data_IF_258339081422
#
_entry.id   IF_258339081422
#
_cell.length_a   1.000
_cell.length_b   1.000
_cell.length_c   1.000
_cell.angle_alpha   90.00
_cell.angle_beta   90.00
_cell.angle_gamma   90.00
#
_symmetry.space_group_name_H-M   'P 1'
#
loop_
_entity.id
_entity.type
_entity.pdbx_description
1 polymer ?
#
# COMPACT_ATOMS: atom_id res chain seq x y z
N UNK A 1 -8.28 -4.34 -39.42
CA UNK A 1 -8.27 -2.76 -39.80
C UNK A 1 -7.19 -2.42 -39.19
N UNK A 2 -6.73 -1.51 -39.53
CA UNK A 2 -5.63 -0.91 -39.14
C UNK A 2 -5.93 0.24 -37.97
N UNK A 3 -5.03 0.10 -37.16
CA UNK A 3 -5.64 0.57 -35.31
C UNK A 3 -5.75 2.20 -35.66
N UNK A 4 -5.11 3.04 -36.39
CA UNK A 4 -5.35 4.49 -36.08
C UNK A 4 -6.67 4.44 -36.87
N UNK A 5 -7.35 4.02 -37.58
CA UNK A 5 -8.52 3.82 -38.33
C UNK A 5 -9.99 3.15 -36.93
N UNK A 6 -9.55 2.03 -36.56
CA UNK A 6 -10.38 1.38 -35.42
C UNK A 6 -10.65 2.48 -34.42
N UNK A 7 -9.66 3.05 -33.52
CA UNK A 7 -9.61 4.37 -32.89
C UNK A 7 -10.67 5.28 -33.20
N UNK A 8 -10.64 5.76 -34.13
CA UNK A 8 -11.76 7.06 -34.93
C UNK A 8 -13.08 6.33 -35.16
N UNK A 9 -13.20 5.09 -35.13
CA UNK A 9 -14.45 4.26 -35.21
C UNK A 9 -15.13 4.49 -33.89
N UNK A 10 -14.43 3.94 -32.61
CA UNK A 10 -14.38 3.49 -31.36
C UNK A 10 -15.04 5.30 -30.75
N UNK A 11 -14.02 6.02 -31.38
CA UNK A 11 -14.23 7.13 -30.77
C UNK A 11 -15.95 7.85 -31.14
N UNK A 12 -16.49 7.63 -32.02
CA UNK A 12 -17.81 7.11 -32.53
C UNK A 12 -18.46 6.69 -32.20
N UNK A 13 -18.27 5.60 -31.75
CA UNK A 13 -18.81 4.59 -30.80
C UNK A 13 -19.23 5.02 -29.43
N UNK A 14 -18.16 5.62 -28.97
CA UNK A 14 -18.32 6.67 -27.71
C UNK A 14 -19.19 7.63 -27.27
N UNK A 15 -19.15 8.49 -28.82
CA UNK A 15 -20.25 9.71 -28.67
C UNK A 15 -21.00 9.39 -28.95
N UNK A 16 -21.57 8.00 -28.97
CA UNK A 16 -23.19 7.49 -29.64
C UNK A 16 -23.97 6.96 -28.34
N UNK A 17 -22.96 6.30 -27.86
CA UNK A 17 -23.28 6.09 -26.51
C UNK A 17 -23.22 6.71 -25.09
N UNK A 18 -22.37 7.23 -25.63
CA UNK A 18 -22.75 8.62 -24.02
C UNK A 18 -23.96 9.85 -24.48
N UNK A 19 -24.29 9.71 -25.52
CA UNK A 19 -25.45 10.44 -25.83
C UNK A 19 -26.68 9.88 -26.08
N UNK A 20 -26.98 8.61 -25.93
CA UNK A 20 -27.96 7.70 -25.17
C UNK A 20 -27.73 7.45 -23.96
N UNK A 21 -26.91 7.62 -23.19
CA UNK A 21 -26.99 7.43 -21.40
C UNK A 21 -26.47 6.08 -20.99
N UNK A 22 -25.45 5.11 -21.77
CA UNK A 22 -24.71 3.90 -21.72
C UNK A 22 -23.58 4.47 -21.28
N UNK A 23 -23.66 4.76 -20.10
CA UNK A 23 -22.33 5.27 -19.45
C UNK A 23 -21.25 4.27 -19.04
N UNK A 24 -21.95 2.95 -18.69
CA UNK A 24 -20.42 2.08 -18.22
C UNK A 24 -20.02 1.41 -19.87
N UNK A 25 -21.06 1.39 -20.83
CA UNK A 25 -20.27 1.12 -21.91
C UNK A 25 -19.36 2.00 -23.28
N UNK A 26 -20.41 3.20 -22.91
CA UNK A 26 -18.90 4.70 -23.11
C UNK A 26 -17.82 4.58 -22.80
N UNK A 27 -17.55 4.39 -21.01
CA UNK A 27 -16.14 4.41 -20.55
C UNK A 27 -16.02 3.03 -20.73
N UNK A 28 -16.10 1.59 -21.10
CA UNK A 28 -15.45 0.89 -21.50
C UNK A 28 -14.84 1.10 -22.54
N UNK A 29 -15.37 1.65 -23.89
CA UNK A 29 -14.72 1.81 -25.06
C UNK A 29 -13.45 3.21 -25.09
N UNK A 30 -14.15 4.14 -24.02
CA UNK A 30 -12.69 5.07 -23.72
C UNK A 30 -11.31 4.84 -22.95
N UNK A 31 -11.47 3.90 -22.11
CA UNK A 31 -10.46 4.04 -21.08
C UNK A 31 -9.35 2.50 -21.34
N UNK A 32 -9.70 1.73 -22.18
CA UNK A 32 -9.65 0.50 -22.69
C UNK A 32 -9.34 0.42 -23.97
N UNK A 33 -8.17 -0.10 -24.08
CA UNK A 33 -7.47 -0.53 -25.91
C UNK A 33 -8.38 -1.51 -26.39
N UNK A 34 -8.74 -1.46 -27.73
CA UNK A 34 -9.30 -2.38 -28.56
C UNK A 34 -8.03 -2.85 -29.72
N UNK A 35 -8.39 -4.06 -29.96
CA UNK A 35 -8.27 -4.41 -31.34
C UNK A 35 -9.07 -5.19 -32.23
N UNK A 36 -9.06 -5.04 -33.53
CA UNK A 36 -9.76 -5.95 -34.05
C UNK A 36 -9.51 -7.30 -35.00
N UNK A 37 -9.88 -8.28 -34.62
CA UNK A 37 -9.63 -9.74 -35.11
C UNK A 37 -10.51 -10.32 -36.33
N UNK A 38 -10.00 -10.84 -36.97
CA UNK A 38 -10.73 -11.63 -38.39
C UNK A 38 -11.42 -12.85 -37.31
N UNK A 39 -12.35 -13.49 -36.90
CA UNK A 39 -12.90 -14.48 -36.36
C UNK A 39 -13.60 -15.65 -36.91
N UNK A 40 -13.74 -15.41 -38.58
CA UNK A 40 -14.76 -15.88 -39.58
C UNK A 40 -14.91 -15.48 -40.98
N UNK A 41 -15.24 -16.11 -41.78
CA UNK A 41 -16.13 -15.97 -42.87
C UNK A 41 -17.36 -16.62 -43.45
N UNK A 42 -17.70 -15.93 -43.85
CA UNK A 42 -19.14 -16.59 -44.60
C UNK A 42 -19.14 -16.20 -46.13
N UNK A 43 -19.90 -17.58 -47.05
CA UNK A 43 -19.55 -17.37 -48.41
C UNK A 43 -20.96 -17.29 -48.54
N UNK A 44 -22.35 -17.07 -48.13
CA UNK A 44 -23.41 -16.91 -48.50
C UNK A 44 -23.83 -15.80 -49.31
N UNK A 45 -23.42 -14.96 -49.28
CA UNK A 45 -23.87 -13.61 -49.70
C UNK A 45 -22.84 -12.78 -50.93
N UNK A 46 -22.01 -13.11 -51.34
CA UNK A 46 -20.24 -12.66 -51.93
C UNK A 46 -19.11 -12.42 -50.96
N UNK A 47 -18.87 -13.00 -50.05
CA UNK A 47 -18.06 -13.12 -49.04
C UNK A 47 -18.55 -12.00 -47.69
N UNK A 48 -18.78 -12.30 -46.65
CA UNK A 48 -18.58 -11.29 -45.42
C UNK A 48 -17.34 -12.25 -44.37
N UNK A 49 -16.65 -11.01 -43.89
CA UNK A 49 -15.59 -11.00 -42.98
C UNK A 49 -16.51 -11.00 -41.41
N UNK A 50 -16.18 -11.99 -40.76
CA UNK A 50 -16.70 -12.01 -39.78
C UNK A 50 -15.37 -10.88 -38.53
N UNK A 51 -15.50 -10.13 -37.85
CA UNK A 51 -14.31 -9.40 -37.06
C UNK A 51 -15.08 -9.41 -35.53
N UNK A 52 -14.37 -9.44 -34.82
CA UNK A 52 -14.40 -8.99 -33.39
C UNK A 52 -13.31 -8.24 -32.75
N UNK A 53 -13.95 -6.88 -32.45
CA UNK A 53 -13.46 -5.87 -31.78
C UNK A 53 -12.92 -6.48 -30.43
N UNK A 54 -12.30 -6.36 -29.72
CA UNK A 54 -11.85 -7.12 -28.66
C UNK A 54 -11.29 -6.15 -27.62
N UNK A 55 -12.12 -5.71 -27.12
CA UNK A 55 -11.50 -4.50 -26.02
C UNK A 55 -11.08 -5.16 -24.50
N UNK A 56 -9.73 -4.81 -24.22
CA UNK A 56 -8.60 -5.31 -23.07
C UNK A 56 -9.13 -4.93 -22.10
N UNK A 57 -9.88 -5.54 -20.96
CA UNK A 57 -9.72 -4.75 -19.75
C UNK A 57 -9.06 -5.83 -18.74
N UNK A 58 -8.45 -5.13 -17.72
CA UNK A 58 -7.29 -5.68 -16.48
C UNK A 58 -8.37 -7.16 -16.22
N UNK A 59 -7.63 -7.68 -15.54
CA UNK A 59 -8.50 -8.74 -15.00
C UNK A 59 -9.67 -8.87 -14.00
N UNK A 60 -8.87 -7.93 -13.02
CA UNK A 60 -10.43 -7.59 -11.60
C UNK A 60 -11.58 -6.61 -12.13
N UNK A 61 -10.76 -5.84 -13.54
CA UNK A 61 -12.43 -5.09 -13.84
C UNK A 61 -12.67 -6.46 -14.73
N UNK A 62 -12.49 -7.14 -15.51
CA UNK A 62 -13.15 -8.05 -16.19
C UNK A 62 -14.44 -9.03 -15.36
N UNK A 63 -13.70 -9.88 -14.22
CA UNK A 63 -14.63 -10.37 -12.97
C UNK A 63 -15.80 -9.89 -12.71
N UNK A 64 -14.84 -8.54 -12.15
CA UNK A 64 -16.35 -7.30 -12.25
C UNK A 64 -17.49 -7.23 -12.91
N UNK A 65 -17.00 -7.64 -13.97
CA UNK A 65 -18.46 -7.28 -15.27
C UNK A 65 -19.46 -8.49 -15.49
N UNK A 66 -18.91 -9.68 -14.99
CA UNK A 66 -19.14 -10.98 -15.05
C UNK A 66 -20.56 -11.02 -15.34
N UNK A 67 -21.62 -10.33 -14.58
CA UNK A 67 -23.21 -10.45 -14.65
C UNK A 67 -23.65 -9.43 -15.58
N UNK A 68 -22.84 -8.19 -16.37
CA UNK A 68 -23.24 -7.35 -17.08
C UNK A 68 -22.82 -7.31 -18.65
N UNK A 69 -21.46 -8.18 -18.44
CA UNK A 69 -20.57 -8.35 -19.81
C UNK A 69 -21.63 -8.86 -20.88
N UNK A 70 -22.38 -9.20 -21.17
CA UNK A 70 -23.09 -9.92 -22.21
C UNK A 70 -23.58 -8.68 -22.57
N UNK A 71 -24.70 -7.77 -21.72
CA UNK A 71 -25.11 -6.53 -22.19
C UNK A 71 -24.68 -5.22 -22.79
N UNK A 72 -23.33 -5.76 -21.82
CA UNK A 72 -22.06 -4.25 -22.28
C UNK A 72 -21.66 -4.01 -23.81
N UNK A 73 -21.38 -6.08 -24.35
CA UNK A 73 -21.09 -5.95 -25.63
C UNK A 73 -22.07 -6.22 -26.50
N UNK A 74 -23.47 -6.52 -26.31
CA UNK A 74 -24.50 -6.12 -26.87
C UNK A 74 -24.58 -4.67 -27.44
N UNK A 75 -24.69 -3.88 -25.99
CA UNK A 75 -24.71 -2.28 -26.11
C UNK A 75 -23.76 -1.75 -27.28
N UNK A 76 -22.31 -2.31 -27.21
CA UNK A 76 -20.89 -1.58 -28.43
C UNK A 76 -21.75 -2.15 -29.40
N UNK A 77 -21.73 -3.23 -29.54
CA UNK A 77 -21.80 -4.11 -31.04
C UNK A 77 -22.69 -3.64 -31.76
N UNK A 78 -24.42 -3.19 -31.02
CA UNK A 78 -25.23 -2.68 -31.74
C UNK A 78 -24.62 -0.79 -32.61
N UNK A 79 -23.64 -0.38 -31.74
CA UNK A 79 -23.11 1.34 -32.29
C UNK A 79 -21.90 0.99 -33.21
N UNK A 80 -21.30 -0.05 -32.91
CA UNK A 80 -20.33 -0.82 -34.32
C UNK A 80 -20.89 -0.87 -35.47
N UNK A 81 -21.99 -1.54 -35.27
CA UNK A 81 -22.81 -1.99 -36.50
C UNK A 81 -23.07 -0.23 -37.08
N UNK A 82 -24.08 0.33 -36.83
CA UNK A 82 -24.45 1.49 -36.77
C UNK A 82 -23.50 2.67 -37.79
N UNK A 83 -22.19 2.66 -37.18
CA UNK A 83 -20.87 3.64 -36.96
C UNK A 83 -20.33 2.73 -38.55
N UNK A 84 -20.32 1.46 -39.32
CA UNK A 84 -19.64 0.74 -39.71
C UNK A 84 -20.65 0.21 -41.09
N UNK A 85 -21.88 0.39 -40.83
CA UNK A 85 -23.43 -0.22 -42.23
C UNK A 85 -22.90 0.99 -43.50
N UNK A 86 -22.03 2.17 -43.10
CA UNK A 86 -21.98 2.91 -43.99
C UNK A 86 -20.73 2.56 -45.32
N UNK A 87 -19.97 1.87 -44.47
CA UNK A 87 -18.28 1.37 -44.93
C UNK A 87 -18.29 -0.20 -45.76
N UNK A 88 -18.65 -0.84 -44.72
CA UNK A 88 -18.61 -2.16 -44.95
C UNK A 88 -20.34 -3.26 -44.58
N UNK A 89 -20.03 -3.87 -45.53
CA UNK A 89 -20.99 -5.75 -45.34
C UNK A 89 -20.29 -6.51 -44.12
N UNK A 90 -19.34 -6.27 -44.10
CA UNK A 90 -18.36 -7.46 -43.12
C UNK A 90 -19.35 -7.07 -41.35
N UNK A 91 -19.03 -8.60 -41.04
CA UNK A 91 -19.94 -8.39 -39.60
C UNK A 91 -18.97 -7.97 -38.43
N UNK A 92 -19.25 -6.77 -37.33
CA UNK A 92 -18.67 -6.50 -36.52
C UNK A 92 -19.30 -6.79 -34.64
N UNK A 93 -18.41 -7.27 -34.38
CA UNK A 93 -19.16 -7.09 -32.32
C UNK A 93 -18.15 -7.01 -31.83
N UNK A 94 -18.44 -6.77 -30.48
CA UNK A 94 -17.82 -6.33 -29.42
C UNK A 94 -17.95 -7.21 -28.56
N UNK A 95 -16.37 -7.61 -28.04
CA UNK A 95 -16.01 -8.67 -27.04
C UNK A 95 -15.47 -7.84 -26.13
N UNK A 96 -15.84 -8.26 -24.52
CA UNK A 96 -14.70 -8.04 -23.50
C UNK A 96 -13.83 -8.78 -23.24
N UNK A 97 -12.81 -8.36 -23.32
CA UNK A 97 -11.61 -9.50 -23.19
C UNK A 97 -10.69 -9.32 -21.86
N UNK A 98 -10.03 -10.49 -21.01
CA UNK A 98 -9.30 -9.94 -20.02
C UNK A 98 -7.94 -9.72 -20.87
N UNK A 99 -7.18 -8.60 -20.45
CA UNK A 99 -6.08 -8.37 -21.12
C UNK A 99 -4.84 -9.31 -20.43
N UNK A 100 -4.19 -9.46 -21.39
CA UNK A 100 -3.19 -11.43 -20.91
C UNK A 100 -2.12 -11.05 -20.17
N UNK A 101 -1.91 -10.89 -19.22
CA UNK A 101 -1.16 -10.79 -18.19
C UNK A 101 0.25 -11.09 -18.88
N UNK A 102 1.62 -10.00 -19.58
CA UNK A 102 2.61 -10.92 -20.55
C UNK A 102 3.46 -10.86 -19.32
N UNK A 103 3.84 -10.75 -18.13
CA UNK A 103 4.83 -10.28 -17.24
C UNK A 103 5.45 -11.93 -17.29
N UNK A 104 6.62 -12.45 -16.91
CA UNK A 104 7.22 -13.21 -16.38
C UNK A 104 7.24 -13.89 -14.92
N UNK A 105 6.95 -12.92 -14.46
CA UNK A 105 6.76 -12.55 -12.54
C UNK A 105 5.12 -12.19 -12.66
N UNK A 106 3.78 -12.87 -13.13
CA UNK A 106 2.63 -12.76 -13.10
C UNK A 106 2.67 -14.36 -11.79
N UNK A 107 3.18 -14.51 -11.61
CA UNK A 107 3.14 -15.41 -9.80
C UNK A 107 3.79 -14.18 -8.57
N UNK A 108 4.38 -13.21 -9.11
CA UNK A 108 4.79 -12.24 -7.67
C UNK A 108 4.18 -10.56 -8.29
N UNK A 109 3.20 -10.63 -9.01
CA UNK A 109 2.62 -9.64 -9.32
C UNK A 109 1.39 -9.13 -8.63
N UNK A 110 2.05 -7.70 -7.46
CA UNK A 110 0.65 -7.25 -7.14
C UNK A 110 1.04 -5.66 -6.78
N UNK A 111 1.23 -4.76 -7.46
CA UNK A 111 1.45 -3.32 -6.80
C UNK A 111 3.05 -2.79 -7.10
N UNK A 112 2.91 -2.35 -8.07
CA UNK A 112 4.34 -0.63 -8.41
C UNK A 112 4.27 -0.24 -7.22
N UNK A 113 5.92 0.05 -7.61
CA UNK A 113 6.55 0.89 -6.45
C UNK A 113 6.34 2.66 -7.09
N UNK A 114 5.60 3.38 -6.57
CA UNK A 114 5.25 4.66 -7.31
C UNK A 114 6.54 5.89 -7.56
N UNK A 115 7.18 6.30 -8.62
CA UNK A 115 8.42 7.26 -8.90
C UNK A 115 8.56 7.71 -7.76
N UNK A 116 7.45 8.63 -7.42
CA UNK A 116 7.82 9.23 -6.37
C UNK A 116 8.54 8.90 -5.00
N UNK A 117 8.25 7.44 -5.01
CA UNK A 117 8.66 7.04 -3.52
C UNK A 117 10.27 6.61 -3.60
N UNK A 118 10.52 6.08 -4.74
CA UNK A 118 12.00 5.77 -5.18
C UNK A 118 12.69 7.07 -5.39
N UNK A 119 12.17 8.03 -5.72
CA UNK A 119 13.07 9.33 -6.00
C UNK A 119 13.09 10.15 -4.30
N UNK A 120 11.89 9.88 -3.62
CA UNK A 120 12.01 10.50 -1.88
C UNK A 120 13.78 9.40 -1.49
N UNK A 121 13.63 8.33 -1.89
CA UNK A 121 14.75 7.30 -1.08
C UNK A 121 15.91 7.82 -1.84
N UNK A 122 15.89 8.11 -2.91
CA UNK A 122 17.45 8.11 -3.51
C UNK A 122 18.23 9.65 -2.89
N UNK A 123 17.03 10.39 -2.70
CA UNK A 123 16.84 12.04 -1.86
C UNK A 123 17.02 11.68 -0.52
N UNK A 124 16.86 10.91 0.16
CA UNK A 124 17.36 10.35 1.61
C UNK A 124 18.57 9.75 1.72
N UNK A 125 19.06 9.68 0.79
CA UNK A 125 20.64 8.86 0.46
C UNK A 125 21.25 10.19 0.13
N UNK A 126 21.09 10.64 -0.96
CA UNK A 126 21.62 12.14 -1.32
C UNK A 126 21.99 13.19 -0.28
N UNK A 127 21.33 13.37 0.79
CA UNK A 127 21.14 14.30 2.01
C UNK A 127 21.57 13.51 3.14
N UNK A 128 21.95 12.14 3.06
CA UNK A 128 22.78 11.71 4.08
C UNK A 128 24.05 11.34 4.00
N UNK A 129 24.26 12.04 2.33
CA UNK A 129 25.64 11.40 1.89
C UNK A 129 26.34 9.84 2.18
N UNK A 130 25.44 9.31 1.61
CA UNK A 130 25.52 7.45 1.82
C UNK A 130 25.66 7.16 0.72
N UNK A 131 27.13 6.61 0.61
CA UNK A 131 27.49 5.92 -0.56
C UNK A 131 27.17 4.43 -0.31
N UNK A 132 26.46 4.20 -1.70
CA UNK A 132 25.36 3.12 -1.76
C UNK A 132 25.61 1.91 -1.94
N UNK A 133 27.29 1.91 -2.42
CA UNK A 133 27.77 0.52 -2.36
C UNK A 133 28.90 -0.03 -1.02
N UNK A 134 28.81 0.87 0.21
CA UNK A 134 29.20 0.66 1.49
C UNK A 134 31.01 0.74 1.37
N UNK A 135 31.43 -0.44 1.29
CA UNK A 135 32.59 -0.81 1.31
C UNK A 135 32.81 -1.89 0.09
N UNK A 136 32.17 -2.09 -0.84
CA UNK A 136 32.37 -2.62 -2.15
C UNK A 136 32.64 -1.27 -2.93
N UNK A 137 33.37 -1.79 -4.49
CA UNK A 137 33.31 -0.63 -5.43
C UNK A 137 31.73 -0.68 -6.37
N UNK A 138 31.72 0.16 -7.07
CA UNK A 138 30.32 0.13 -8.00
C UNK A 138 30.16 -1.20 -8.66
N UNK A 139 31.72 -1.59 -8.87
CA UNK A 139 31.82 -3.12 -10.20
C UNK A 139 31.28 -4.19 -9.29
N UNK A 140 31.82 -4.19 -7.83
CA UNK A 140 31.51 -5.41 -7.51
C UNK A 140 30.11 -5.25 -6.49
N UNK A 141 29.31 -4.08 -6.60
CA UNK A 141 28.28 -3.70 -6.04
C UNK A 141 26.97 -4.49 -7.18
N UNK A 142 27.48 -3.90 -8.52
CA UNK A 142 26.60 -3.77 -9.51
C UNK A 142 26.94 -5.44 -9.70
N UNK A 143 27.55 -5.93 -9.86
CA UNK A 143 27.36 -7.20 -10.28
C UNK A 143 27.05 -8.46 -9.29
N UNK A 144 26.41 -8.12 -8.37
CA UNK A 144 25.50 -8.81 -7.32
C UNK A 144 23.84 -8.70 -7.64
N UNK A 145 23.67 -7.31 -8.27
CA UNK A 145 22.56 -7.05 -8.80
C UNK A 145 22.35 -7.69 -10.35
N UNK A 146 23.18 -7.08 -11.14
CA UNK A 146 22.81 -7.36 -12.84
C UNK A 146 24.19 -7.84 -13.81
N UNK A 147 23.98 -8.89 -14.45
CA UNK A 147 25.28 -9.09 -15.01
C UNK A 147 25.58 -8.02 -16.06
N UNK A 148 27.04 -7.33 -15.61
CA UNK A 148 27.28 -6.20 -16.02
C UNK A 148 27.99 -6.53 -17.37
N UNK A 149 28.62 -7.77 -17.88
CA UNK A 149 29.23 -8.14 -18.93
C UNK A 149 27.90 -8.34 -20.15
N UNK A 150 26.76 -8.13 -19.81
CA UNK A 150 25.69 -8.82 -20.91
C UNK A 150 25.20 -6.74 -20.88
N UNK A 151 25.29 -6.05 -20.22
CA UNK A 151 24.41 -4.64 -20.32
C UNK A 151 25.70 -4.06 -21.10
N UNK A 152 24.63 -3.05 -22.25
CA UNK A 152 26.13 -1.86 -22.95
C UNK A 152 26.67 -1.19 -22.18
N UNK A 153 27.80 -1.05 -22.57
CA UNK A 153 28.93 0.32 -22.27
C UNK A 153 28.07 1.75 -22.78
N UNK A 154 28.37 2.86 -21.88
CA UNK A 154 27.61 3.74 -22.19
C UNK A 154 28.76 5.07 -23.33
N UNK A 155 29.91 4.14 -23.14
CA UNK A 155 31.28 4.51 -23.87
C UNK A 155 31.48 3.66 -24.82
N UNK A 156 31.67 4.09 -25.73
CA UNK A 156 31.90 3.22 -27.21
C UNK A 156 33.26 2.78 -27.26
N UNK A 157 34.33 3.28 -25.98
CA UNK A 157 35.60 2.49 -26.26
C UNK A 157 35.61 1.15 -25.55
N UNK A 158 34.81 1.05 -24.70
CA UNK A 158 34.61 -0.18 -23.97
C UNK A 158 33.55 -1.43 -24.02
N UNK A 159 33.29 -2.22 -23.72
CA UNK A 159 32.79 -3.23 -24.65
C UNK A 159 31.61 -3.66 -23.81
N UNK A 160 31.54 -3.34 -22.42
CA UNK A 160 30.18 -3.80 -21.60
C UNK A 160 30.31 -2.54 -20.37
N UNK A 161 29.18 -2.71 -19.72
CA UNK A 161 28.78 -1.74 -18.84
C UNK A 161 30.22 -2.24 -17.33
N UNK A 162 30.42 -3.65 -17.58
CA UNK A 162 31.48 -3.57 -16.15
C UNK A 162 32.87 -2.89 -16.39
N UNK A 163 33.39 -2.95 -17.78
CA UNK A 163 34.45 -1.84 -18.18
C UNK A 163 34.35 -0.36 -18.26
N UNK A 164 32.95 0.00 -18.33
CA UNK A 164 32.96 1.83 -18.78
C UNK A 164 32.83 1.81 -17.06
N UNK A 165 32.05 1.64 -16.23
CA UNK A 165 32.00 1.86 -14.35
C UNK A 165 33.18 1.33 -14.08
N UNK A 166 34.21 0.27 -14.64
CA UNK A 166 35.48 0.38 -14.02
C UNK A 166 36.48 1.28 -14.29
N UNK A 167 36.83 1.77 -15.74
CA UNK A 167 37.41 3.12 -16.16
C UNK A 167 36.67 4.58 -15.59
N UNK A 168 35.71 4.76 -15.29
CA UNK A 168 34.80 5.91 -15.14
C UNK A 168 35.01 6.06 -13.56
N UNK A 169 34.28 5.32 -12.59
CA UNK A 169 34.27 5.20 -11.48
C UNK A 169 35.69 4.84 -10.38
N UNK A 170 36.24 3.91 -11.07
CA UNK A 170 37.50 3.32 -10.06
C UNK A 170 38.67 4.49 -10.83
N UNK A 171 39.13 4.34 -12.24
CA UNK A 171 40.40 4.25 -12.33
C UNK A 171 40.88 5.89 -12.82
N UNK A 172 39.07 6.51 -12.82
CA UNK A 172 39.69 7.83 -13.22
C UNK A 172 38.82 8.87 -12.42
N UNK A 173 37.97 8.11 -11.54
CA UNK A 173 36.88 8.80 -10.82
C UNK A 173 36.44 10.32 -10.69
N UNK A 174 35.63 10.22 -12.31
CA UNK A 174 35.32 11.21 -12.90
C UNK A 174 33.49 10.94 -13.34
N UNK A 175 33.16 10.52 -12.94
CA UNK A 175 31.90 10.38 -12.61
C UNK A 175 31.09 10.93 -11.66
N UNK A 176 30.05 10.93 -11.18
CA UNK A 176 29.21 11.71 -9.97
C UNK A 176 28.94 10.23 -8.95
N UNK A 177 28.77 10.58 -7.60
CA UNK A 177 28.55 9.30 -6.95
C UNK A 177 27.54 9.10 -6.83
N UNK A 178 26.12 9.80 -7.46
CA UNK A 178 25.35 8.98 -7.62
C UNK A 178 24.33 9.06 -9.28
N UNK A 179 25.57 9.38 -10.07
CA UNK A 179 25.23 8.63 -11.14
C UNK A 179 24.49 7.56 -11.72
N UNK A 180 24.65 6.44 -11.08
CA UNK A 180 23.58 5.02 -11.10
C UNK A 180 21.95 5.49 -10.73
N UNK A 181 21.77 6.45 -10.01
CA UNK A 181 20.17 7.23 -10.08
C UNK A 181 19.57 7.72 -11.28
N UNK A 182 20.42 7.50 -12.53
CA UNK A 182 20.05 8.12 -13.21
C UNK A 182 20.26 7.46 -14.91
N UNK A 183 21.31 6.27 -14.41
CA UNK A 183 21.50 5.26 -15.28
C UNK A 183 20.37 4.90 -16.13
N UNK A 184 20.16 5.15 -17.26
CA UNK A 184 19.23 3.75 -18.03
C UNK A 184 19.61 2.47 -17.83
N UNK A 185 20.51 1.75 -18.06
CA UNK A 185 20.89 0.76 -18.09
C UNK A 185 20.31 -0.64 -16.43
N UNK A 186 20.17 0.65 -15.51
CA UNK A 186 19.53 0.17 -14.00
C UNK A 186 18.23 0.66 -14.22
N UNK A 187 17.65 1.55 -14.85
CA UNK A 187 16.80 2.37 -14.75
C UNK A 187 15.98 2.04 -13.21
N UNK A 188 16.68 2.43 -12.34
CA UNK A 188 16.36 2.51 -10.85
C UNK A 188 14.72 3.14 -10.54
N UNK A 189 14.75 4.17 -10.91
CA UNK A 189 13.35 5.06 -11.10
C UNK A 189 12.31 5.10 -11.83
N UNK A 190 12.21 4.26 -13.11
CA UNK A 190 11.47 4.08 -13.89
C UNK A 190 11.11 2.54 -14.50
N UNK A 191 12.14 1.89 -13.70
CA UNK A 191 12.04 0.36 -13.94
C UNK A 191 11.03 -0.31 -13.07
N UNK A 192 11.24 -1.74 -12.70
CA UNK A 192 10.32 -2.71 -12.00
C UNK A 192 10.51 -2.54 -10.39
N UNK A 193 9.55 -2.49 -9.81
CA UNK A 193 9.56 -2.41 -8.09
C UNK A 193 10.70 -3.23 -7.51
N UNK A 194 10.69 -4.73 -8.23
CA UNK A 194 11.63 -5.78 -7.98
C UNK A 194 13.17 -5.20 -8.26
N UNK A 195 13.37 -4.48 -9.34
CA UNK A 195 14.91 -4.08 -9.22
C UNK A 195 15.38 -3.23 -8.17
N UNK A 196 14.58 -1.79 -7.45
CA UNK A 196 14.66 -0.83 -6.99
C UNK A 196 14.48 -1.68 -5.58
N UNK A 197 13.71 -2.89 -5.16
CA UNK A 197 13.95 -3.88 -4.23
C UNK A 197 14.88 -4.50 -3.42
N UNK A 198 15.77 -4.72 -4.54
CA UNK A 198 16.64 -5.71 -4.61
C UNK A 198 17.81 -4.55 -4.54
N UNK A 199 17.89 -3.50 -5.47
CA UNK A 199 18.92 -2.49 -4.79
C UNK A 199 19.21 -2.28 -3.66
N UNK A 200 17.95 -1.52 -2.63
CA UNK A 200 17.93 -1.19 -1.53
C UNK A 200 18.37 -2.71 -0.51
N UNK A 201 17.63 -3.95 -0.89
CA UNK A 201 18.39 -4.57 0.02
C UNK A 201 19.98 -4.99 -0.07
N UNK A 202 20.48 -4.42 -1.36
CA UNK A 202 21.78 -4.98 -1.34
C UNK A 202 22.80 -4.16 -0.75
N UNK A 203 22.02 -2.38 -0.70
CA UNK A 203 22.56 -1.42 0.40
C UNK A 203 22.85 -1.62 1.41
N UNK A 204 21.51 -2.51 2.02
CA UNK A 204 21.77 -2.86 3.73
C UNK A 204 22.26 -4.13 3.99
N UNK A 205 23.12 -4.83 2.30
CA UNK A 205 23.47 -6.65 3.09
C UNK A 205 24.69 -6.41 3.72
N UNK A 206 24.80 -7.44 4.69
CA UNK A 206 25.97 -7.71 5.78
C UNK A 206 27.64 -7.31 5.14
N UNK A 207 27.69 -8.06 3.82
CA UNK A 207 29.00 -7.64 3.01
C UNK A 207 28.99 -6.27 2.62
N UNK A 208 28.27 -6.00 1.76
CA UNK A 208 28.24 -3.89 1.30
C UNK A 208 28.29 -3.46 2.88
N UNK A 209 27.39 -3.25 3.51
CA UNK A 209 27.78 -2.32 5.17
C UNK A 209 27.75 -3.92 6.23
N UNK A 210 28.68 -3.85 7.29
CA UNK A 210 28.75 -4.35 8.49
C UNK A 210 28.49 -3.87 9.59
N UNK A 211 28.36 -2.32 9.89
CA UNK A 211 27.93 -1.52 10.56
C UNK A 211 26.18 -1.65 11.08
N UNK A 212 25.79 -2.15 12.30
CA UNK A 212 24.60 -3.12 12.62
C UNK A 212 23.63 -1.55 12.87
N UNK A 213 23.88 -0.44 13.24
CA UNK A 213 23.48 0.51 13.51
C UNK A 213 23.19 2.03 12.24
N UNK A 214 23.87 1.51 11.75
CA UNK A 214 23.87 2.35 10.41
C UNK A 214 22.90 1.80 9.30
N UNK A 215 23.25 0.25 9.64
CA UNK A 215 21.87 -0.76 8.43
C UNK A 215 20.31 -0.34 9.11
N UNK A 216 20.35 -0.68 10.11
CA UNK A 216 18.90 -0.68 11.13
C UNK A 216 18.41 1.06 11.17
N UNK A 217 19.24 2.21 11.15
CA UNK A 217 18.76 3.50 10.16
C UNK A 217 18.21 3.82 9.11
N UNK A 218 19.37 2.93 8.29
CA UNK A 218 19.01 3.15 6.45
C UNK A 218 17.43 2.24 6.62
N UNK A 219 17.66 0.65 7.04
CA UNK A 219 16.42 0.15 6.89
C UNK A 219 15.05 1.40 7.56
N UNK A 220 15.20 1.60 8.62
CA UNK A 220 13.90 2.16 8.96
C UNK A 220 13.60 3.58 7.71
N UNK A 221 14.87 4.56 7.59
CA UNK A 221 13.88 5.36 6.42
C UNK A 221 13.78 5.20 5.50
N UNK A 222 14.32 3.57 4.78
CA UNK A 222 13.43 3.16 3.61
C UNK A 222 11.76 2.86 3.82
N UNK A 223 11.96 2.39 5.14
CA UNK A 223 10.68 1.91 4.95
C UNK A 223 9.48 2.75 5.79
N UNK A 224 10.05 3.90 5.89
CA UNK A 224 9.01 5.40 6.12
C UNK A 224 8.61 5.48 5.09
N UNK A 225 9.04 5.53 3.62
CA UNK A 225 8.68 5.44 2.09
C UNK A 225 8.23 4.31 1.31
N UNK A 226 8.57 3.12 1.82
CA UNK A 226 7.98 1.71 1.22
C UNK A 226 6.69 1.46 2.03
N UNK A 227 6.03 1.89 3.35
CA UNK A 227 5.08 1.51 3.60
C UNK A 227 4.32 2.51 3.01
N UNK A 228 4.35 3.46 2.73
CA UNK A 228 3.20 4.36 1.69
C UNK A 228 2.94 3.55 0.62
N UNK A 229 3.89 2.85 -0.08
CA UNK A 229 3.55 2.19 -1.00
C UNK A 229 2.66 0.35 -0.87
N UNK A 230 2.68 0.57 0.58
CA UNK A 230 2.32 -1.30 0.77
C UNK A 230 3.72 -2.02 0.58
N UNK A 231 5.00 -1.66 0.70
CA UNK A 231 6.44 -2.25 0.92
C UNK A 231 6.88 -2.64 2.26
N UNK A 232 7.59 -3.46 2.71
CA UNK A 232 8.57 -2.97 3.66
C UNK A 232 9.94 -4.06 3.02
N UNK A 233 10.82 -3.62 4.14
CA UNK A 233 11.85 -4.87 3.97
C UNK A 233 12.55 -4.99 5.51
N UNK A 234 11.94 -6.67 5.36
CA UNK A 234 11.90 -7.35 6.66
C UNK A 234 13.77 -8.09 6.68
N UNK A 235 13.82 -8.46 8.00
CA UNK A 235 14.91 -9.13 8.64
C UNK A 235 14.30 -10.67 7.82
N UNK A 236 14.96 -11.34 6.84
CA UNK A 236 14.55 -12.31 6.79
C UNK A 236 15.59 -13.13 7.60
N UNK A 237 17.11 -12.76 7.48
CA UNK A 237 17.83 -13.96 8.29
C UNK A 237 18.89 -13.88 8.79
N UNK A 238 19.98 -14.08 9.13
CA UNK A 238 21.15 -13.75 9.95
C UNK A 238 22.23 -13.91 9.17
N UNK A 239 23.53 -13.58 8.56
CA UNK A 239 24.82 -14.22 8.34
C UNK A 239 25.82 -13.23 9.87
N UNK A 240 26.16 -14.67 9.88
CA UNK A 240 27.09 -14.45 11.40
C UNK A 240 26.36 -13.31 11.94
N UNK A 241 25.32 -13.48 12.44
CA UNK A 241 24.43 -12.86 13.40
C UNK A 241 24.34 -11.53 13.00
N UNK A 242 24.70 -10.73 11.44
CA UNK A 242 24.16 -9.50 11.42
C UNK A 242 23.14 -9.82 10.47
N UNK A 243 21.79 -8.88 10.29
CA UNK A 243 20.98 -9.41 9.67
C UNK A 243 20.74 -9.24 8.52
N UNK A 244 20.63 -9.86 7.51
CA UNK A 244 19.79 -9.93 5.94
C UNK A 244 18.56 -9.68 5.44
N UNK A 245 18.23 -8.57 5.15
CA UNK A 245 17.05 -8.33 4.29
C UNK A 245 16.64 -8.52 3.02
N UNK A 246 15.60 -8.96 3.15
CA UNK A 246 14.68 -9.18 1.91
C UNK A 246 13.07 -8.48 2.08
N UNK A 247 12.28 -8.15 0.92
CA UNK A 247 11.56 -6.93 0.85
C UNK A 247 10.34 -8.04 0.59
N UNK A 248 8.82 -7.58 1.16
CA UNK A 248 7.69 -8.28 1.19
C UNK A 248 6.38 -6.82 0.99
N UNK A 249 5.54 -7.50 0.54
CA UNK A 249 4.34 -6.82 0.39
C UNK A 249 3.75 -7.10 1.74
N UNK A 250 3.30 -5.72 2.54
CA UNK A 250 2.34 -5.27 3.38
C UNK A 250 1.07 -5.95 2.79
N UNK A 251 0.73 -6.54 3.68
CA UNK A 251 -0.55 -7.17 3.94
C UNK A 251 -1.44 -6.59 4.08
N UNK A 252 -2.81 -5.82 3.16
CA UNK A 252 -3.53 -4.43 3.40
C UNK A 252 -4.43 -4.48 4.30
N UNK A 253 -4.34 -5.22 5.34
CA UNK A 253 -5.44 -5.38 6.29
C UNK A 253 -4.93 -4.58 8.22
N UNK A 254 -3.73 -5.06 7.86
CA UNK A 254 -3.15 -4.72 9.22
C UNK A 254 -2.36 -2.96 9.60
N UNK A 255 -1.72 -2.70 8.23
CA UNK A 255 -0.87 -1.28 8.59
C UNK A 255 -1.45 -0.37 8.31
N UNK A 256 -2.58 -0.12 7.48
CA UNK A 256 -3.18 1.05 7.68
C UNK A 256 -3.82 1.46 8.76
N UNK A 257 -4.62 0.44 9.82
CA UNK A 257 -4.78 1.69 11.04
C UNK A 257 -3.18 1.76 11.83
N UNK A 258 -2.39 1.00 12.24
CA UNK A 258 -1.36 0.73 13.22
C UNK A 258 -0.72 2.41 12.59
N UNK A 259 -1.13 2.99 11.01
CA UNK A 259 -0.43 4.41 10.84
C UNK A 259 -0.72 5.24 11.00
N UNK A 260 -2.44 4.99 11.25
CA UNK A 260 -3.30 6.51 12.19
C UNK A 260 -2.84 6.11 13.96
N UNK A 261 -2.35 5.13 14.51
CA UNK A 261 -1.81 5.38 15.93
C UNK A 261 -0.55 5.72 15.82
N UNK A 262 0.57 5.99 14.57
CA UNK A 262 1.79 6.42 14.71
C UNK A 262 1.42 7.90 14.46
N UNK A 263 0.52 8.24 13.82
CA UNK A 263 0.55 10.10 13.52
C UNK A 263 -0.27 10.27 14.96
N UNK A 264 -0.95 9.67 15.75
CA UNK A 264 -1.41 10.14 17.10
C UNK A 264 -0.23 10.20 17.92
N UNK A 265 0.53 9.10 18.27
CA UNK A 265 1.92 9.23 18.73
C UNK A 265 2.66 10.42 18.43
N UNK A 266 3.07 10.40 17.29
CA UNK A 266 4.02 11.86 16.98
C UNK A 266 3.14 13.07 17.39
N UNK A 267 2.18 12.93 17.20
CA UNK A 267 1.69 14.57 17.59
C UNK A 267 1.14 14.43 19.19
N UNK A 268 1.08 13.29 20.28
CA UNK A 268 0.99 13.39 21.05
C UNK A 268 2.54 13.65 21.98
N UNK A 269 3.34 13.82 21.25
CA UNK A 269 5.15 13.91 21.53
C UNK A 269 5.38 12.59 22.43
N UNK A 270 4.74 11.54 22.19
CA UNK A 270 4.78 10.61 22.92
C UNK A 270 5.58 9.57 22.65
N UNK A 271 6.66 9.18 22.84
CA UNK A 271 7.71 8.56 22.46
C UNK A 271 7.41 6.92 22.95
N UNK A 272 6.67 6.62 24.10
CA UNK A 272 6.27 5.91 24.82
C UNK A 272 5.15 5.17 23.91
N UNK A 273 4.46 5.50 23.13
CA UNK A 273 3.45 4.70 22.70
C UNK A 273 3.26 3.84 21.41
N UNK A 274 5.19 4.54 20.63
CA UNK A 274 5.86 3.74 19.48
C UNK A 274 5.76 2.59 20.01
N UNK A 275 6.62 1.99 20.85
CA UNK A 275 6.76 0.52 21.21
C UNK A 275 5.63 -0.17 21.19
N UNK A 276 4.27 0.58 21.36
CA UNK A 276 2.97 -0.84 21.40
C UNK A 276 2.51 -0.70 20.37
N UNK A 277 2.62 0.83 19.44
CA UNK A 277 1.98 0.48 18.01
C UNK A 277 3.28 -0.21 17.03
N UNK A 278 3.99 -0.49 17.34
CA UNK A 278 5.08 -1.54 16.76
C UNK A 278 4.52 -2.65 16.95
N UNK A 279 4.79 -3.41 18.34
CA UNK A 279 3.79 -4.60 18.56
C UNK A 279 2.57 -4.91 18.28
N UNK A 280 2.08 -3.94 17.99
CA UNK A 280 0.36 -4.26 17.42
C UNK A 280 0.74 -4.54 16.03
N UNK A 281 1.64 -3.60 15.00
CA UNK A 281 2.26 -4.23 13.56
C UNK A 281 2.39 -5.48 13.43
N UNK A 282 3.02 -6.29 14.40
CA UNK A 282 4.06 -7.78 14.38
C UNK A 282 3.03 -8.38 14.51
N UNK A 283 2.28 -8.15 15.57
CA UNK A 283 1.56 -8.64 15.74
C UNK A 283 -0.13 -9.24 15.45
N UNK A 284 -1.08 -8.06 14.75
CA UNK A 284 -1.90 -8.64 14.55
C UNK A 284 -2.68 -9.51 13.47
N UNK A 285 -1.84 -9.83 12.54
CA UNK A 285 -1.96 -11.02 11.79
C UNK A 285 -1.34 -12.34 12.13
N UNK A 286 -0.04 -12.38 13.11
CA UNK A 286 0.98 -13.47 13.93
C UNK A 286 0.29 -14.46 15.17
N UNK A 287 -0.32 -12.51 16.15
CA UNK A 287 -0.58 -13.36 17.14
C UNK A 287 -2.11 -12.61 17.61
N UNK A 288 -2.84 -13.25 17.16
CA UNK A 288 -3.90 -12.04 17.26
C UNK A 288 -4.57 -11.96 18.99
N UNK A 289 -4.26 -12.64 19.90
CA UNK A 289 -4.29 -12.67 20.96
C UNK A 289 -3.36 -11.47 21.99
N UNK A 290 -2.27 -11.12 21.62
CA UNK A 290 -1.35 -10.61 21.65
C UNK A 290 -1.94 -9.14 21.15
N UNK A 291 -2.32 -9.31 19.99
CA UNK A 291 -2.93 -7.35 19.11
C UNK A 291 -3.90 -6.94 19.96
N UNK A 292 -4.98 -7.96 20.53
CA UNK A 292 -5.71 -7.37 21.64
C UNK A 292 -5.47 -6.82 22.91
N UNK A 293 -4.85 -7.87 23.24
CA UNK A 293 -3.75 -7.31 24.70
C UNK A 293 -2.83 -5.69 24.37
N UNK A 294 -2.18 -5.48 23.31
CA UNK A 294 -1.66 -4.59 23.25
C UNK A 294 -2.75 -2.94 23.19
N UNK A 295 -3.60 -3.45 22.29
CA UNK A 295 -4.51 -2.66 21.83
C UNK A 295 -5.10 -1.91 23.53
N UNK A 296 -5.32 -2.74 23.70
CA UNK A 296 -5.89 -2.29 25.62
C UNK A 296 -4.98 -1.65 26.44
N UNK A 297 -3.99 -2.05 26.42
CA UNK A 297 -2.71 -1.50 27.04
C UNK A 297 -2.57 0.34 26.21
N UNK A 298 -2.80 0.17 24.59
CA UNK A 298 -2.60 1.59 23.98
C UNK A 298 -3.82 1.97 25.11
N UNK A 299 -4.89 2.29 25.03
CA UNK A 299 -5.99 3.04 25.25
C UNK A 299 -5.72 3.35 26.05
N UNK A 300 -5.07 2.95 27.37
CA UNK A 300 -4.93 2.74 28.95
C UNK A 300 -3.62 3.92 29.20
N UNK A 301 -2.90 3.33 28.75
CA UNK A 301 -1.36 4.31 28.47
C UNK A 301 -2.07 6.01 27.66
N UNK A 302 -2.62 6.13 26.94
CA UNK A 302 -2.92 6.98 26.15
C UNK A 302 -4.12 7.81 27.46
N UNK A 303 -4.81 7.24 28.19
CA UNK A 303 -5.82 7.78 29.01
C UNK A 303 -4.51 8.71 30.26
N UNK A 304 -4.12 7.70 30.93
CA UNK A 304 -3.52 8.04 32.19
C UNK A 304 -1.86 9.41 31.80
N UNK A 305 -1.63 9.12 30.25
CA UNK A 305 -0.51 10.45 29.81
C UNK A 305 -1.38 11.20 29.70
N UNK A 306 -2.99 11.48 28.94
CA UNK A 306 -3.52 12.83 29.40
C UNK A 306 -4.16 13.42 30.25
N UNK A 307 -4.70 12.77 30.79
CA UNK A 307 -4.59 12.74 32.48
C UNK A 307 -3.55 13.32 33.10
N UNK A 308 -2.32 12.97 33.44
CA UNK A 308 -1.29 13.32 33.77
C UNK A 308 -0.71 14.73 32.95
N UNK A 309 -1.10 14.75 31.92
CA UNK A 309 -0.38 16.07 31.25
C UNK A 309 -1.93 16.91 31.53
N UNK A 310 -2.81 16.92 32.00
CA UNK A 310 -3.82 17.41 32.62
C UNK A 310 -3.71 17.88 33.91
N UNK A 311 -3.03 17.18 34.96
CA UNK A 311 -2.91 17.06 36.45
C UNK A 311 -3.85 16.83 37.12
N UNK A 312 -4.58 15.43 36.34
CA UNK A 312 -5.81 15.16 37.20
C UNK A 312 -5.27 13.58 37.58
N UNK A 313 -5.53 13.30 38.95
CA UNK A 313 -5.19 12.08 39.88
C UNK A 313 -5.71 11.01 39.19
N UNK A 314 -5.02 9.91 39.20
CA UNK A 314 -5.80 8.38 38.84
C UNK A 314 -5.25 7.71 40.06
N UNK A 315 -5.88 6.09 40.45
CA UNK A 315 -4.98 5.82 41.47
C UNK A 315 -4.70 4.53 40.72
N UNK A 316 -4.43 3.45 41.29
CA UNK A 316 -3.72 2.14 40.83
C UNK A 316 -4.63 1.22 40.34
N UNK A 317 -5.94 1.61 41.43
CA UNK A 317 -7.08 0.55 41.22
C UNK A 317 -8.16 0.45 40.41
N UNK A 318 -7.75 2.32 39.42
CA UNK A 318 -8.70 2.33 38.63
C UNK A 318 -8.49 1.69 37.30
N UNK A 319 -9.81 1.08 36.60
CA UNK A 319 -9.49 0.36 36.02
C UNK A 319 -10.21 1.10 34.76
N UNK A 320 -10.02 0.66 33.35
CA UNK A 320 -9.70 1.72 31.79
C UNK A 320 -10.64 1.92 31.36
N UNK A 321 -12.49 1.64 32.19
CA UNK A 321 -13.38 2.73 32.28
C UNK A 321 -13.68 3.64 32.73
N UNK A 322 -12.95 3.26 34.46
CA UNK A 322 -12.71 4.72 35.10
C UNK A 322 -11.59 5.85 34.21
N UNK A 323 -10.92 5.19 33.72
CA UNK A 323 -9.64 6.26 33.27
C UNK A 323 -10.25 6.72 32.17
N UNK A 324 -11.05 6.05 31.53
CA UNK A 324 -11.75 7.02 29.79
C UNK A 324 -13.07 7.83 30.28
N UNK A 325 -13.79 7.57 31.39
CA UNK A 325 -14.53 8.73 31.92
C UNK A 325 -14.41 9.86 32.33
N UNK A 326 -13.15 9.64 33.09
CA UNK A 326 -12.23 10.87 33.38
C UNK A 326 -11.84 11.77 32.58
N UNK A 327 -11.02 11.25 31.43
CA UNK A 327 -10.61 12.11 30.22
C UNK A 327 -11.81 12.63 29.27
N UNK A 328 -12.73 11.25 29.26
CA UNK A 328 -14.13 11.96 28.67
C UNK A 328 -14.47 13.35 29.72
N UNK A 329 -14.84 13.42 30.82
CA UNK A 329 -15.15 14.46 31.78
C UNK A 329 -14.33 15.52 31.48
N UNK A 330 -12.85 15.43 32.00
CA UNK A 330 -12.01 16.52 31.46
C UNK A 330 -12.25 17.33 29.89
N UNK A 331 -11.57 16.44 29.02
CA UNK A 331 -11.93 17.17 27.46
C UNK A 331 -13.15 17.51 27.36
N UNK A 332 -14.24 17.42 28.20
CA UNK A 332 -15.92 17.33 27.99
C UNK A 332 -16.05 17.18 26.35
N UNK A 333 -15.70 15.93 26.50
CA UNK A 333 -16.30 14.84 24.94
C UNK A 333 -17.94 15.05 25.35
N UNK A 334 -18.24 15.05 26.37
CA UNK A 334 -20.09 15.09 26.79
C UNK A 334 -20.46 16.72 26.77
N UNK A 335 -21.19 17.71 26.65
CA UNK A 335 -21.05 18.58 26.94
C UNK A 335 -22.33 18.65 28.56
N UNK A 336 -21.44 18.73 29.43
CA UNK A 336 -22.11 19.02 30.98
C UNK A 336 -23.14 20.76 30.81
N UNK A 337 -23.88 20.63 31.30
CA UNK A 337 -25.07 21.46 31.34
C UNK A 337 -26.07 21.96 30.09
N UNK A 338 -26.03 21.38 29.12
CA UNK A 338 -27.04 21.23 28.15
C UNK A 338 -28.45 20.93 28.07
N UNK A 339 -29.24 21.44 28.57
CA UNK A 339 -30.72 21.02 28.55
C UNK A 339 -31.10 19.85 27.47
N UNK A 340 -31.92 18.89 27.43
CA UNK A 340 -32.18 17.90 26.86
C UNK A 340 -32.01 17.92 25.27
N UNK A 341 -32.04 19.43 24.70
CA UNK A 341 -32.21 19.54 23.44
C UNK A 341 -31.19 19.56 22.52
N UNK A 342 -29.69 19.39 22.47
CA UNK A 342 -29.05 19.16 21.59
C UNK A 342 -29.17 17.00 21.36
N UNK A 343 -30.20 16.77 20.57
CA UNK A 343 -30.24 15.96 19.99
C UNK A 343 -28.71 14.90 19.33
N UNK A 344 -27.51 14.71 20.60
CA UNK A 344 -26.54 13.48 20.07
C UNK A 344 -25.37 13.62 20.64
N UNK A 345 -26.07 14.48 21.78
CA UNK A 345 -25.26 14.07 23.23
C UNK A 345 -24.99 12.57 24.26
N UNK A 346 -26.08 12.11 23.87
CA UNK A 346 -26.39 10.58 24.43
C UNK A 346 -26.31 9.45 23.49
N UNK A 347 -26.10 9.80 22.30
CA UNK A 347 -25.34 9.13 21.17
C UNK A 347 -23.70 9.09 21.41
N UNK A 348 -23.47 9.99 21.55
CA UNK A 348 -21.88 10.03 21.53
C UNK A 348 -21.45 9.34 22.92
N UNK A 349 -21.86 9.43 24.15
CA UNK A 349 -21.78 8.97 25.16
C UNK A 349 -21.94 7.67 25.04
N UNK A 350 -23.05 7.37 24.47
CA UNK A 350 -23.19 5.80 24.23
C UNK A 350 -22.04 4.82 23.10
N UNK A 351 -21.37 5.73 21.94
CA UNK A 351 -20.42 5.08 21.03
C UNK A 351 -19.56 5.39 22.12
N UNK A 352 -18.56 6.30 22.83
CA UNK A 352 -17.49 6.23 23.35
C UNK A 352 -17.69 4.96 24.44
N UNK A 353 -18.74 4.80 25.08
CA UNK A 353 -18.99 3.81 26.20
C UNK A 353 -18.89 2.47 25.72
N UNK A 354 -19.46 2.17 24.31
CA UNK A 354 -19.60 1.03 23.58
C UNK A 354 -18.29 0.25 22.63
N UNK A 355 -17.46 1.63 22.75
CA UNK A 355 -15.94 1.43 22.23
C UNK A 355 -15.20 1.44 23.54
N UNK A 356 -15.47 1.32 24.19
CA UNK A 356 -14.62 1.21 26.02
C UNK A 356 -15.20 -0.11 25.76
N UNK A 357 -16.21 -0.87 26.10
CA UNK A 357 -16.92 -2.32 26.42
C UNK A 357 -16.32 -3.18 25.35
N UNK A 358 -16.31 -2.70 23.85
CA UNK A 358 -15.54 -3.41 22.81
C UNK A 358 -14.12 -4.06 23.48
N UNK A 359 -13.49 -3.27 23.51
CA UNK A 359 -11.68 -3.51 24.33
C UNK A 359 -11.99 -4.54 25.47
N UNK A 360 -12.65 -4.41 26.44
CA UNK A 360 -13.00 -4.93 27.61
C UNK A 360 -13.37 -6.42 27.51
N UNK A 361 -14.36 -6.54 26.12
CA UNK A 361 -14.67 -7.85 25.85
C UNK A 361 -14.19 -8.49 25.14
N UNK A 362 -13.44 -7.76 23.76
CA UNK A 362 -12.11 -8.65 23.48
C UNK A 362 -11.03 -9.05 24.37
N UNK A 363 -10.53 -8.21 25.37
CA UNK A 363 -9.51 -8.94 26.35
C UNK A 363 -10.59 -9.78 27.40
N UNK A 364 -11.42 -9.94 27.44
CA UNK A 364 -12.13 -11.18 28.18
C UNK A 364 -12.22 -12.05 27.24
N UNK A 365 -12.84 -12.14 25.65
CA UNK A 365 -12.36 -13.11 24.79
C UNK A 365 -10.43 -13.73 24.77
N UNK A 366 -10.09 -12.36 24.81
CA UNK A 366 -8.17 -13.65 25.30
C UNK A 366 -8.14 -14.26 26.05
N UNK A 367 -8.99 -14.17 27.31
CA UNK A 367 -8.93 -15.19 28.64
C UNK A 367 -9.86 -16.27 28.58
N UNK A 368 -10.78 -16.01 27.43
CA UNK A 368 -11.22 -17.53 26.91
C UNK A 368 -11.10 -18.30 26.41
N UNK A 369 -9.77 -17.48 24.97
CA UNK A 369 -9.93 -18.24 24.04
C UNK A 369 -8.27 -18.28 23.75
N UNK A 370 -7.67 -17.78 24.50
CA UNK A 370 -5.88 -17.94 24.85
C UNK A 370 -5.73 -18.63 25.24
N UNK A 371 -4.14 -19.15 25.02
CA UNK A 371 -3.55 -20.50 25.26
C UNK A 371 -2.89 -21.09 26.16
N UNK A 372 -3.62 -19.97 27.15
CA UNK A 372 -2.58 -20.22 28.78
C UNK A 372 -3.66 -21.21 29.59
N UNK A 373 -4.68 -22.39 29.20
CA UNK A 373 -5.02 -23.57 30.08
C UNK A 373 -5.35 -24.30 29.10
N UNK A 374 -4.58 -25.38 28.90
CA UNK A 374 -4.98 -26.45 28.16
C UNK A 374 -6.20 -27.25 28.55
N UNK A 375 -6.84 -27.47 27.13
CA UNK A 375 -7.99 -27.57 26.69
C UNK A 375 -8.32 -28.34 25.70
N UNK A 376 -9.24 -29.80 25.54
CA UNK A 376 -9.15 -30.82 24.08
C UNK A 376 -8.82 -29.70 22.55
N UNK A 377 -8.32 -30.85 21.62
CA UNK A 377 -7.90 -30.11 20.24
C UNK A 377 -8.79 -30.18 19.53
N UNK A 378 -10.09 -29.38 19.92
CA UNK A 378 -11.21 -29.14 19.31
C UNK A 378 -11.39 -27.26 18.64
N UNK A 379 -10.90 -26.61 19.73
CA UNK A 379 -11.23 -25.25 20.15
C UNK A 379 -10.29 -24.32 19.02
N UNK A 380 -11.23 -23.65 17.90
CA UNK A 380 -10.87 -22.35 17.47
C UNK A 380 -10.53 -21.29 17.67
N UNK A 381 -9.13 -20.92 18.00
CA UNK A 381 -8.83 -19.63 19.08
C UNK A 381 -9.12 -18.60 18.12
N UNK A 382 -8.92 -17.23 18.50
CA UNK A 382 -8.63 -16.12 17.88
C UNK A 382 -8.18 -15.86 16.49
N UNK A 383 -9.07 -15.27 15.45
CA UNK A 383 -8.22 -15.31 14.26
C UNK A 383 -8.09 -13.68 14.04
N UNK A 384 -7.28 -13.24 12.85
CA UNK A 384 -6.47 -12.37 12.65
C UNK A 384 -7.31 -11.03 12.15
N UNK A 385 -8.43 -11.29 11.79
CA UNK A 385 -9.68 -10.15 11.52
C UNK A 385 -10.59 -10.28 13.10
N UNK A 386 -10.17 -10.80 13.99
CA UNK A 386 -10.94 -10.21 15.47
C UNK A 386 -9.98 -8.64 16.05
N UNK A 387 -8.58 -9.65 15.93
CA UNK A 387 -7.48 -8.69 16.45
C UNK A 387 -7.36 -7.19 15.37
N UNK A 388 -7.79 -7.24 14.24
CA UNK A 388 -7.93 -6.31 13.53
C UNK A 388 -9.33 -5.46 13.45
N UNK A 389 -10.25 -6.04 14.43
CA UNK A 389 -11.51 -5.44 14.67
C UNK A 389 -11.06 -4.19 16.19
N UNK A 390 -9.95 -4.92 16.85
CA UNK A 390 -9.58 -4.35 18.35
C UNK A 390 -9.07 -3.04 17.89
N UNK A 391 -8.09 -3.67 16.64
CA UNK A 391 -6.79 -2.35 16.71
C UNK A 391 -7.63 -1.29 15.92
N UNK A 392 -8.20 -1.67 15.54
CA UNK A 392 -8.94 -0.56 14.52
C UNK A 392 -9.83 0.25 15.65
N UNK A 393 -10.84 -0.12 16.48
CA UNK A 393 -11.81 0.54 17.48
C UNK A 393 -10.36 1.27 18.53
N UNK A 394 -9.62 0.60 18.81
CA UNK A 394 -8.25 1.17 19.90
C UNK A 394 -7.72 2.92 18.98
N UNK A 395 -7.98 2.70 17.92
CA UNK A 395 -7.27 3.51 17.27
C UNK A 395 -7.59 4.35 17.06
N UNK A 396 -8.78 3.94 16.47
CA UNK A 396 -10.04 5.21 16.82
C UNK A 396 -10.56 6.07 17.68
N UNK A 397 -10.29 5.09 18.99
CA UNK A 397 -10.59 6.14 20.38
C UNK A 397 -9.24 7.01 20.56
N UNK A 398 -8.17 6.55 20.31
CA UNK A 398 -6.91 7.41 20.76
C UNK A 398 -6.98 8.76 19.94
N UNK A 399 -7.02 8.30 18.48
CA UNK A 399 -7.15 9.31 17.79
C UNK A 399 -7.99 11.09 17.82
N UNK A 400 -9.74 10.34 18.09
CA UNK A 400 -10.50 11.46 18.83
C UNK A 400 -10.12 12.03 20.10
N UNK A 401 -9.83 11.21 21.30
CA UNK A 401 -9.30 12.18 22.22
C UNK A 401 -8.23 12.88 22.18
N UNK A 402 -7.26 12.28 21.25
CA UNK A 402 -5.91 13.29 21.24
C UNK A 402 -6.15 14.48 20.47
N UNK A 403 -6.95 14.46 19.46
CA UNK A 403 -7.51 15.22 18.47
C UNK A 403 -8.31 16.43 19.56
N UNK A 404 -9.16 16.01 20.00
CA UNK A 404 -9.68 16.92 21.18
C UNK A 404 -8.95 17.51 21.88
N UNK A 405 -7.91 16.82 22.80
CA UNK A 405 -7.27 17.32 23.36
C UNK A 405 -6.69 18.56 23.17
N UNK A 406 -5.52 18.61 21.73
CA UNK A 406 -4.52 19.03 20.91
C UNK A 406 -5.57 20.28 20.79
N UNK A 407 -6.83 20.40 20.19
CA UNK A 407 -7.89 21.42 19.63
C UNK A 407 -8.25 22.71 20.93
N UNK A 408 -7.99 21.71 21.98
CA UNK A 408 -8.57 22.61 23.35
C UNK A 408 -7.20 23.33 24.10
N UNK A 409 -6.31 22.43 24.05
CA UNK A 409 -4.65 23.04 24.36
C UNK A 409 -4.50 24.53 23.29
N UNK A 410 -4.42 24.59 22.26
CA UNK A 410 -4.75 25.34 21.15
C UNK A 410 -5.82 26.91 21.47
N UNK A 411 -6.49 26.35 21.60
CA UNK A 411 -8.02 26.97 21.99
C UNK A 411 -7.71 28.25 23.86
N UNK A 412 -6.82 27.41 24.42
CA UNK A 412 -6.23 27.72 25.88
C UNK A 412 -5.57 29.11 25.66
N UNK A 413 -4.35 28.69 24.48
CA UNK A 413 -3.13 29.49 24.59
C UNK A 413 -3.18 31.06 23.31
N UNK A 414 -4.83 30.94 22.97
CA UNK A 414 -5.36 31.86 22.29
C UNK A 414 -6.38 32.62 23.65
N UNK A 415 -6.63 32.61 24.28
CA UNK A 415 -7.20 33.35 25.28
C UNK A 415 -6.62 34.08 26.31
#
# INVERSE_FOLDING_TARGET
MEKDRLEEILATVYALLDAEGMSEAANLVRRHSARAEQTGYDNWNGGTEIWEVQIEVPAQEFARLSTKRTQLEEQISARLKTVLEQDTQDWYSAKIVAERVSHKDWRVAGLDLPRKIRVNILDGLRLDDVAWFGKLDDVEFLSRLFDLQQLPSTDSRFKDAAGDIWQHCINNNDWDRDWLFSDTRFNLLDGSAETFLRFLCEIVHPLVRSDREEVIKLVSQFNEQLQQAGWELYEEERIAGRPRFDYRQIAHSGSRVVSRARTVADALDAGWMAKEIERLEHAVDRDPALAIGTAKELIETCCKTLLTKRGIEFTKSEDLGDLTKKVAKDLQLVPEGITDETKGADNIRLILRNLTQLTNNLAQLRGLYGTGHGRDGQHRGLQPRHARLAVASAVAFIDFVAETYRYREITKQQR
#
